data_IF_523072296789
#
_entry.id   IF_523072296789
#
_cell.length_a   1.000
_cell.length_b   1.000
_cell.length_c   1.000
_cell.angle_alpha   90.00
_cell.angle_beta   90.00
_cell.angle_gamma   90.00
#
_symmetry.space_group_name_H-M   'P 1'
#
loop_
_entity.id
_entity.type
_entity.pdbx_description
1 polymer ?
#
# COMPACT_ATOMS: atom_id res chain seq x y z
N UNK A 1 -31.33 -6.64 -6.07
CA UNK A 1 -31.16 -6.08 -7.40
C UNK A 1 -30.72 -6.17 -8.25
N UNK A 2 -30.67 -6.77 -9.41
CA UNK A 2 -30.10 -7.25 -10.90
C UNK A 2 -28.81 -7.06 -10.98
N UNK A 3 -28.27 -8.10 -10.73
CA UNK A 3 -27.04 -9.05 -11.74
C UNK A 3 -27.31 -9.14 -12.69
N UNK A 4 -27.36 -8.29 -13.67
CA UNK A 4 -27.68 -8.33 -15.07
C UNK A 4 -25.88 -9.32 -15.60
N UNK A 5 -26.47 -10.37 -15.59
CA UNK A 5 -25.60 -11.42 -16.69
C UNK A 5 -24.49 -10.58 -16.98
N UNK A 6 -22.80 -10.77 -16.23
CA UNK A 6 -21.91 -10.32 -16.87
C UNK A 6 -21.73 -11.77 -17.95
N UNK A 7 -21.99 -11.37 -19.14
CA UNK A 7 -21.32 -12.79 -20.02
C UNK A 7 -20.28 -12.74 -20.80
N UNK A 8 -19.68 -11.53 -20.03
CA UNK A 8 -17.64 -11.94 -20.56
C UNK A 8 -16.87 -12.47 -19.49
N UNK A 9 -16.08 -13.43 -19.58
CA UNK A 9 -15.82 -14.21 -18.86
C UNK A 9 -14.84 -13.02 -18.05
N UNK A 10 -13.96 -12.18 -19.33
CA UNK A 10 -13.07 -10.94 -18.69
C UNK A 10 -13.69 -10.03 -17.15
N UNK A 11 -15.24 -10.03 -17.57
CA UNK A 11 -16.02 -9.16 -16.81
C UNK A 11 -16.30 -9.97 -15.68
N UNK A 12 -16.21 -11.36 -15.47
CA UNK A 12 -17.02 -12.24 -14.37
C UNK A 12 -15.37 -12.22 -13.80
N UNK A 13 -14.42 -12.35 -14.46
CA UNK A 13 -13.27 -12.86 -13.51
C UNK A 13 -13.05 -11.39 -12.78
N UNK A 14 -13.06 -10.24 -13.27
CA UNK A 14 -12.90 -9.33 -12.81
C UNK A 14 -13.96 -8.69 -11.55
N UNK A 15 -15.22 -9.32 -11.84
CA UNK A 15 -15.86 -9.31 -10.04
C UNK A 15 -15.63 -10.24 -9.29
N UNK A 16 -15.21 -11.32 -9.68
CA UNK A 16 -14.17 -12.85 -8.91
C UNK A 16 -13.06 -12.24 -7.82
N UNK A 17 -12.13 -11.19 -8.97
CA UNK A 17 -11.23 -10.81 -8.49
C UNK A 17 -11.35 -9.53 -7.71
N UNK A 18 -12.56 -8.73 -7.38
CA UNK A 18 -12.33 -7.52 -6.52
C UNK A 18 -13.33 -8.17 -5.17
N UNK A 19 -14.12 -8.88 -5.19
CA UNK A 19 -14.33 -9.91 -4.13
C UNK A 19 -13.40 -10.56 -3.21
N UNK A 20 -12.48 -11.14 -3.89
CA UNK A 20 -10.85 -12.16 -3.43
C UNK A 20 -10.50 -10.25 -3.02
N UNK A 21 -10.31 -9.28 -3.13
CA UNK A 21 -9.43 -8.30 -2.83
C UNK A 21 -10.53 -8.17 -1.46
N UNK A 22 -11.45 -8.11 -1.47
CA UNK A 22 -12.61 -7.74 -0.03
C UNK A 22 -12.61 -8.75 1.17
N UNK A 23 -12.16 -9.85 0.47
CA UNK A 23 -11.52 -10.72 1.86
C UNK A 23 -10.55 -11.21 2.08
N UNK A 24 -9.49 -10.93 1.40
CA UNK A 24 -7.98 -10.88 1.65
C UNK A 24 -8.01 -9.70 2.77
N UNK A 25 -8.38 -8.50 2.20
CA UNK A 25 -8.43 -7.19 3.37
C UNK A 25 -9.24 -7.51 4.64
N UNK A 26 -9.95 -8.40 5.01
CA UNK A 26 -10.60 -8.79 6.01
C UNK A 26 -9.83 -10.31 6.62
N UNK A 27 -8.84 -10.34 6.30
CA UNK A 27 -8.04 -11.78 6.58
C UNK A 27 -8.59 -13.16 6.55
N UNK A 28 -9.65 -13.10 5.32
CA UNK A 28 -10.67 -14.43 5.33
C UNK A 28 -9.66 -14.90 4.19
N UNK A 29 -8.66 -15.83 4.82
CA UNK A 29 -7.64 -15.98 3.37
C UNK A 29 -8.65 -17.14 2.40
N UNK A 30 -8.56 -18.33 3.37
CA UNK A 30 -9.71 -19.51 2.54
C UNK A 30 -10.83 -19.01 1.44
N UNK A 31 -11.72 -18.15 2.05
CA UNK A 31 -12.74 -17.69 0.85
C UNK A 31 -12.02 -16.87 -0.51
N UNK A 32 -10.98 -16.38 0.06
CA UNK A 32 -10.08 -15.38 -1.03
C UNK A 32 -9.04 -16.47 -1.67
N UNK A 33 -9.11 -18.12 -1.50
CA UNK A 33 -8.72 -18.69 -2.35
C UNK A 33 -9.24 -19.23 -2.97
N UNK A 34 -10.46 -20.00 -2.67
CA UNK A 34 -11.54 -20.60 -3.84
C UNK A 34 -11.76 -19.79 -4.53
N UNK A 35 -12.04 -18.39 -4.23
CA UNK A 35 -12.64 -17.18 -5.54
C UNK A 35 -11.13 -16.94 -6.52
N UNK A 36 -9.85 -17.12 -6.21
CA UNK A 36 -8.94 -17.57 -7.15
C UNK A 36 -8.62 -18.73 -7.64
N UNK A 37 -9.32 -19.97 -6.88
CA UNK A 37 -9.49 -20.97 -7.86
C UNK A 37 -10.35 -20.97 -8.78
N UNK A 38 -11.40 -20.40 -8.69
CA UNK A 38 -12.64 -20.03 -9.43
C UNK A 38 -12.20 -18.94 -10.73
N UNK A 39 -11.61 -18.30 -10.54
CA UNK A 39 -10.66 -17.07 -11.65
C UNK A 39 -9.53 -17.70 -12.19
N UNK A 40 -8.59 -18.72 -11.86
CA UNK A 40 -7.78 -19.16 -11.91
C UNK A 40 -8.78 -20.60 -13.40
N UNK A 41 -9.41 -21.27 -13.25
CA UNK A 41 -9.58 -21.95 -14.04
C UNK A 41 -10.94 -21.21 -15.31
N UNK A 42 -11.63 -19.65 -14.70
CA UNK A 42 -11.75 -19.07 -16.33
C UNK A 42 -10.47 -18.73 -17.06
N UNK A 43 -9.62 -17.77 -16.66
CA UNK A 43 -8.68 -17.67 -17.04
C UNK A 43 -7.61 -18.55 -17.88
N UNK A 44 -7.83 -19.79 -17.56
CA UNK A 44 -7.07 -21.00 -18.08
C UNK A 44 -8.35 -20.99 -19.82
N UNK A 45 -8.91 -20.92 -19.84
CA UNK A 45 -10.47 -21.84 -20.75
C UNK A 45 -10.54 -20.57 -21.48
N UNK A 46 -10.45 -19.18 -21.15
CA UNK A 46 -10.60 -18.12 -22.04
C UNK A 46 -9.24 -16.98 -22.35
N UNK A 47 -9.64 -16.26 -23.58
CA UNK A 47 -8.67 -14.87 -24.03
C UNK A 47 -8.96 -14.24 -23.37
N UNK A 48 -8.01 -13.84 -22.14
CA UNK A 48 -8.71 -12.82 -20.99
C UNK A 48 -8.10 -12.03 -21.53
N UNK A 49 -8.34 -10.58 -21.38
CA UNK A 49 -7.62 -9.16 -21.55
C UNK A 49 -6.35 -9.08 -20.67
N UNK A 50 -5.64 -8.72 -20.99
CA UNK A 50 -3.93 -8.55 -20.06
C UNK A 50 -4.30 -7.92 -18.84
N UNK A 51 -4.99 -6.61 -18.68
CA UNK A 51 -5.83 -6.01 -17.42
C UNK A 51 -6.20 -6.88 -16.34
N UNK A 52 -7.51 -7.85 -16.94
CA UNK A 52 -7.13 -9.18 -15.33
C UNK A 52 -6.31 -9.60 -15.93
N UNK A 53 -5.44 -10.11 -16.44
CA UNK A 53 -4.35 -11.55 -16.07
C UNK A 53 -3.33 -10.93 -15.29
N UNK A 54 -3.23 -8.85 -15.41
CA UNK A 54 -2.55 -8.45 -14.39
C UNK A 54 -3.22 -8.23 -12.83
N UNK A 55 -4.34 -8.16 -12.94
CA UNK A 55 -5.00 -8.12 -11.65
C UNK A 55 -5.05 -9.91 -10.97
N UNK A 56 -5.38 -10.77 -11.64
CA UNK A 56 -5.14 -11.86 -10.93
C UNK A 56 -4.00 -12.16 -10.54
N UNK A 57 -2.47 -11.57 -11.71
CA UNK A 57 -1.32 -12.32 -11.09
C UNK A 57 -0.96 -11.49 -9.65
N UNK A 58 -1.37 -10.34 -9.43
CA UNK A 58 -0.72 -9.54 -8.29
C UNK A 58 -1.50 -10.16 -6.81
N UNK A 59 -2.83 -10.88 -7.36
CA UNK A 59 -3.52 -11.17 -6.18
C UNK A 59 -3.10 -12.37 -5.66
N UNK A 60 -2.77 -13.07 -6.99
CA UNK A 60 -2.40 -14.05 -6.73
C UNK A 60 -0.83 -14.18 -5.65
N UNK A 61 0.09 -13.64 -5.89
CA UNK A 61 1.42 -12.73 -5.36
C UNK A 61 0.62 -12.58 -3.48
N UNK A 62 -0.31 -11.74 -3.57
CA UNK A 62 -0.62 -11.33 -2.49
C UNK A 62 -1.11 -12.30 -1.15
N UNK A 63 -2.19 -13.42 -1.88
CA UNK A 63 -2.21 -14.42 -0.90
C UNK A 63 -1.24 -15.37 -0.76
N UNK A 64 -0.35 -15.62 -1.59
CA UNK A 64 0.81 -16.99 -1.60
C UNK A 64 2.06 -15.60 -0.67
N UNK A 65 1.69 -14.63 -0.66
CA UNK A 65 2.93 -13.59 0.64
C UNK A 65 1.67 -14.19 1.59
N UNK A 66 0.78 -14.19 2.43
CA UNK A 66 0.31 -14.52 3.31
C UNK A 66 0.11 -16.04 3.81
N UNK A 67 0.37 -16.91 2.68
CA UNK A 67 0.14 -18.19 2.96
C UNK A 67 2.21 -18.70 3.48
N UNK A 68 3.08 -17.78 2.91
CA UNK A 68 4.53 -17.98 3.16
C UNK A 68 4.68 -18.75 2.50
N UNK A 69 4.39 -18.87 0.95
CA UNK A 69 4.47 -19.00 -0.34
C UNK A 69 5.52 -18.22 -1.05
N UNK A 70 6.56 -17.74 -1.07
CA UNK A 70 7.76 -17.25 -1.61
C UNK A 70 7.73 -17.42 -2.55
N UNK A 71 8.16 -18.56 -3.04
CA UNK A 71 8.11 -18.33 -4.82
C UNK A 71 7.74 -18.07 -5.75
N UNK A 72 6.07 -18.82 -4.97
CA UNK A 72 4.88 -18.57 -6.21
C UNK A 72 4.47 -16.78 -6.35
N UNK A 73 4.59 -16.27 -5.16
CA UNK A 73 4.78 -15.05 -4.79
C UNK A 73 5.68 -14.09 -5.57
N UNK A 74 6.79 -14.48 -5.60
CA UNK A 74 7.82 -13.57 -7.09
C UNK A 74 7.34 -13.98 -8.50
N UNK A 75 7.22 -15.58 -8.30
CA UNK A 75 7.07 -15.56 -10.07
C UNK A 75 5.78 -14.84 -10.60
N UNK A 76 4.47 -14.76 -9.63
CA UNK A 76 3.18 -13.90 -10.19
C UNK A 76 3.84 -12.42 -10.53
N UNK A 77 4.41 -11.73 -9.40
CA UNK A 77 5.14 -10.58 -9.62
C UNK A 77 5.98 -10.09 -10.83
N UNK A 78 6.96 -11.14 -10.77
CA UNK A 78 7.96 -11.41 -12.42
C UNK A 78 7.02 -11.04 -13.66
N UNK A 79 6.18 -12.42 -13.71
CA UNK A 79 5.08 -12.38 -14.97
C UNK A 79 3.87 -11.01 -15.11
N UNK A 80 3.67 -10.82 -13.79
CA UNK A 80 2.82 -9.49 -13.83
C UNK A 80 3.67 -8.44 -14.21
N UNK A 81 4.82 -8.01 -13.87
CA UNK A 81 5.96 -6.77 -14.49
C UNK A 81 6.26 -6.86 -15.95
N UNK A 82 6.43 -7.93 -16.52
CA UNK A 82 5.95 -8.25 -18.12
C UNK A 82 4.90 -7.95 -18.84
N UNK A 83 4.15 -7.88 -17.93
CA UNK A 83 2.55 -8.03 -18.80
C UNK A 83 2.42 -6.47 -18.26
N UNK A 84 3.03 -5.31 -17.71
CA UNK A 84 2.81 -3.75 -17.56
C UNK A 84 2.96 -3.23 -18.91
N UNK A 85 4.39 -3.63 -19.99
CA UNK A 85 3.99 -3.14 -20.94
C UNK A 85 3.22 -3.07 -22.23
N UNK A 86 1.84 -3.98 -22.12
CA UNK A 86 1.40 -4.33 -22.67
C UNK A 86 -0.29 -3.88 -23.11
N UNK A 87 -0.10 -2.78 -21.54
CA UNK A 87 -1.34 -2.10 -20.68
C UNK A 87 -0.75 -0.62 -20.84
N UNK A 88 -2.20 0.19 -20.39
CA UNK A 88 -1.94 1.63 -20.82
C UNK A 88 -1.57 2.01 -19.23
N UNK A 89 -1.14 2.69 -18.65
CA UNK A 89 -0.85 3.26 -17.35
C UNK A 89 -1.87 3.86 -17.04
N UNK A 90 -2.25 3.66 -15.79
CA UNK A 90 -3.75 3.53 -14.74
C UNK A 90 -4.06 2.99 -13.64
N UNK A 91 -4.91 2.25 -13.76
CA UNK A 91 -5.18 1.65 -11.69
C UNK A 91 -4.62 0.66 -12.21
N UNK A 92 -4.31 -0.48 -13.25
CA UNK A 92 -4.04 -1.63 -13.05
C UNK A 92 -2.73 -2.03 -13.21
N UNK A 93 -2.11 -1.10 -13.50
CA UNK A 93 -0.26 -1.14 -13.95
C UNK A 93 0.18 -0.50 -11.96
N UNK A 94 -0.69 0.58 -12.10
CA UNK A 94 -0.48 0.86 -10.78
C UNK A 94 -0.26 0.28 -9.66
N UNK A 95 -1.56 -0.49 -9.32
CA UNK A 95 -1.73 -1.64 -8.48
C UNK A 95 -0.58 -2.66 -8.53
N UNK A 96 0.12 -3.35 -9.62
CA UNK A 96 0.64 -4.11 -9.56
C UNK A 96 2.45 -3.51 -9.21
N UNK A 97 2.75 -1.94 -9.44
CA UNK A 97 3.71 -1.75 -9.26
C UNK A 97 3.78 -1.22 -7.60
N UNK A 98 2.53 -1.21 -7.26
CA UNK A 98 2.38 -0.52 -5.72
C UNK A 98 2.39 -2.28 -4.61
N UNK A 99 2.03 -3.15 -5.44
CA UNK A 99 2.07 -4.24 -4.79
C UNK A 99 3.63 -4.85 -4.55
N UNK A 100 4.34 -4.48 -5.90
CA UNK A 100 6.13 -5.12 -5.98
C UNK A 100 6.39 -4.44 -5.22
N UNK A 101 6.46 -2.55 -4.92
CA UNK A 101 6.40 -2.63 -3.83
C UNK A 101 6.64 -2.86 -2.36
N UNK A 102 5.62 -3.62 -1.88
CA UNK A 102 4.55 -4.20 -0.80
C UNK A 102 5.42 -5.55 -0.37
N UNK A 103 5.66 -6.10 -0.93
CA UNK A 103 6.30 -7.80 -1.53
C UNK A 103 8.14 -6.97 -1.06
N UNK A 104 9.07 -6.10 -1.02
CA UNK A 104 9.97 -5.92 -0.99
C UNK A 104 10.16 -5.45 0.53
N UNK A 105 9.12 -4.66 0.95
CA UNK A 105 9.12 -4.24 2.01
C UNK A 105 8.33 -5.13 3.02
N UNK A 106 7.60 -6.16 2.82
CA UNK A 106 7.30 -7.06 3.65
C UNK A 106 8.74 -8.19 4.26
N UNK A 107 9.42 -8.20 2.94
CA UNK A 107 10.52 -9.92 3.05
C UNK A 107 11.54 -9.08 4.36
N UNK A 108 11.41 -7.61 4.07
CA UNK A 108 12.95 -6.72 4.12
C UNK A 108 13.22 -5.93 5.36
N UNK A 109 11.84 -5.68 6.11
CA UNK A 109 11.43 -4.56 6.84
C UNK A 109 12.04 -3.84 8.23
N UNK A 110 13.22 -5.39 8.59
CA UNK A 110 14.13 -5.05 9.51
C UNK A 110 15.66 -4.73 9.28
N UNK A 111 15.83 -5.32 7.85
CA UNK A 111 17.49 -5.29 7.18
C UNK A 111 17.13 -5.61 5.61
N UNK A 112 16.68 -3.90 5.73
CA UNK A 112 16.39 -3.46 4.41
C UNK A 112 17.75 -3.39 3.71
N UNK A 113 18.66 -3.85 2.52
CA UNK A 113 19.51 -3.35 1.85
C UNK A 113 19.34 -2.02 1.39
N UNK A 114 19.89 -1.85 0.31
CA UNK A 114 20.23 -0.12 -0.19
C UNK A 114 19.50 -0.99 -1.83
N UNK A 115 19.91 -1.85 -2.18
CA UNK A 115 19.56 -2.42 -3.72
C UNK A 115 17.78 -2.41 -3.60
N UNK A 116 16.91 -2.91 -2.90
CA UNK A 116 15.74 -3.51 -2.37
C UNK A 116 15.20 -2.16 -1.35
N UNK A 117 15.65 -1.25 -1.20
CA UNK A 117 15.31 0.29 -1.15
C UNK A 117 14.96 0.91 -2.27
N UNK A 118 16.07 1.33 -2.95
CA UNK A 118 15.81 1.67 -4.75
C UNK A 118 14.94 1.15 -4.93
N UNK A 119 14.54 -0.44 -5.20
CA UNK A 119 13.39 -1.29 -6.04
C UNK A 119 12.26 -0.49 -5.44
N UNK A 120 12.29 -0.88 -3.96
CA UNK A 120 11.10 -0.39 -3.37
C UNK A 120 10.31 0.95 -3.73
N UNK A 121 11.11 2.00 -3.93
CA UNK A 121 10.95 3.48 -4.19
C UNK A 121 10.29 3.48 -5.43
N UNK A 122 11.34 3.28 -6.16
CA UNK A 122 10.81 2.71 -7.51
C UNK A 122 9.43 2.41 -7.98
N UNK A 123 9.23 1.50 -7.84
CA UNK A 123 8.15 0.68 -7.52
C UNK A 123 6.80 1.70 -7.08
N UNK A 124 6.99 2.60 -5.82
CA UNK A 124 6.21 3.52 -5.20
C UNK A 124 6.25 4.35 -6.05
N UNK A 125 7.31 5.37 -6.94
CA UNK A 125 7.11 5.89 -8.18
C UNK A 125 6.71 5.83 -8.62
N UNK A 126 6.38 4.43 -9.69
CA UNK A 126 6.05 4.10 -10.80
C UNK A 126 4.17 3.82 -10.24
N UNK A 127 4.07 3.23 -8.98
CA UNK A 127 2.64 2.93 -8.93
C UNK A 127 2.14 4.64 -9.07
N UNK A 128 2.53 5.55 -8.46
CA UNK A 128 2.43 6.94 -8.19
C UNK A 128 1.75 7.72 -9.38
N UNK A 129 2.47 7.74 -10.47
CA UNK A 129 2.87 8.04 -11.60
C UNK A 129 1.31 7.25 -12.61
N UNK A 130 1.46 6.19 -12.70
CA UNK A 130 0.03 5.17 -13.51
C UNK A 130 -0.93 5.78 -12.64
N UNK A 131 -0.94 5.97 -11.21
CA UNK A 131 -2.61 6.29 -10.93
C UNK A 131 -2.69 7.89 -11.41
N UNK A 132 -1.81 8.24 -11.49
CA UNK A 132 -2.03 10.06 -12.07
C UNK A 132 -2.43 10.10 -13.35
N UNK A 133 -1.80 8.85 -14.06
CA UNK A 133 -2.44 8.86 -15.60
C UNK A 133 -3.68 8.50 -15.39
N UNK A 134 -3.97 7.74 -14.75
CA UNK A 134 -6.05 7.08 -14.82
C UNK A 134 -6.35 7.83 -13.73
N UNK A 135 -6.43 9.03 -13.78
CA UNK A 135 -7.16 10.20 -12.21
C UNK A 135 -7.89 10.32 -13.65
N UNK A 136 -7.85 10.23 -14.87
CA UNK A 136 -9.16 11.47 -15.88
C UNK A 136 -9.37 10.72 -16.58
N UNK A 137 -9.83 9.13 -16.25
CA UNK A 137 -10.79 7.95 -16.84
C UNK A 137 -11.81 7.86 -15.66
N UNK A 138 -13.09 7.88 -16.53
CA UNK A 138 -14.29 8.20 -16.07
C UNK A 138 -15.01 7.22 -15.29
N UNK A 139 -14.32 5.66 -15.43
CA UNK A 139 -14.43 4.38 -14.94
C UNK A 139 -14.11 4.70 -13.48
N UNK A 140 -12.65 4.80 -13.32
CA UNK A 140 -11.78 4.63 -12.40
C UNK A 140 -10.99 5.40 -11.64
N UNK A 141 -11.29 6.73 -12.37
CA UNK A 141 -10.29 7.89 -11.74
C UNK A 141 -10.65 8.28 -10.27
N UNK A 142 -11.90 7.87 -9.45
CA UNK A 142 -11.66 8.07 -8.34
C UNK A 142 -11.05 6.48 -7.10
N UNK A 143 -10.75 5.29 -8.32
CA UNK A 143 -10.19 4.23 -7.48
C UNK A 143 -8.45 4.68 -7.76
N UNK A 144 -7.82 5.53 -8.95
CA UNK A 144 -6.98 6.18 -8.48
C UNK A 144 -6.42 6.74 -8.20
N UNK A 145 -7.45 8.00 -8.02
CA UNK A 145 -7.27 8.47 -6.69
C UNK A 145 -6.98 7.99 -5.05
N UNK A 146 -7.68 7.45 -5.01
CA UNK A 146 -7.35 6.51 -3.65
C UNK A 146 -6.34 5.46 -4.02
N UNK A 147 -6.20 4.92 -4.40
CA UNK A 147 -5.09 3.86 -4.14
C UNK A 147 -3.72 4.98 -4.78
N UNK A 148 -3.81 6.55 -5.40
CA UNK A 148 -2.61 7.50 -5.21
C UNK A 148 -2.37 7.23 -3.60
N UNK A 149 -3.26 8.23 -3.08
CA UNK A 149 -3.05 8.92 -1.78
C UNK A 149 -2.41 7.65 -0.44
N UNK A 150 -2.75 6.29 -1.00
CA UNK A 150 -2.28 5.28 -0.14
C UNK A 150 -0.49 5.03 -0.89
N UNK A 151 -0.35 5.15 -2.23
CA UNK A 151 1.05 5.30 -2.13
C UNK A 151 1.88 6.08 -1.82
N UNK A 152 1.52 7.47 -1.94
CA UNK A 152 2.38 8.52 -1.32
C UNK A 152 2.43 8.16 -0.14
N UNK A 153 1.52 7.66 1.17
CA UNK A 153 1.68 7.74 2.32
C UNK A 153 2.88 6.73 2.53
N UNK A 154 2.44 5.60 1.72
CA UNK A 154 3.76 4.58 2.01
C UNK A 154 5.23 4.98 1.26
N UNK A 155 5.12 5.23 0.69
CA UNK A 155 6.34 6.32 0.26
C UNK A 155 7.16 6.55 0.86
N UNK A 156 6.07 8.29 1.76
CA UNK A 156 6.90 8.32 2.63
C UNK A 156 7.54 8.24 3.66
N UNK A 157 6.46 6.54 4.35
CA UNK A 157 6.57 5.60 5.20
C UNK A 157 8.53 4.91 4.96
N UNK A 158 8.27 4.22 3.73
CA UNK A 158 9.41 3.97 3.25
C UNK A 158 10.97 5.12 3.43
N UNK A 159 10.68 6.26 3.14
CA UNK A 159 11.24 7.25 2.66
C UNK A 159 12.21 7.97 4.34
N UNK A 160 11.06 7.73 5.25
CA UNK A 160 11.43 7.85 6.71
C UNK A 160 12.17 6.74 7.44
N UNK A 161 12.27 5.97 6.74
CA UNK A 161 12.23 4.46 7.95
C UNK A 161 13.52 4.16 7.21
N UNK A 162 13.56 4.39 5.79
CA UNK A 162 15.08 4.28 5.50
C UNK A 162 16.67 4.64 6.49
N UNK A 163 17.61 4.37 6.96
CA UNK A 163 18.58 4.80 7.67
C UNK A 163 19.69 4.71 6.73
N UNK A 164 19.67 4.31 5.84
CA UNK A 164 20.99 4.26 5.10
C UNK A 164 22.18 3.93 5.74
N UNK A 165 24.04 4.05 5.01
CA UNK A 165 24.72 3.73 6.00
C UNK A 165 25.31 4.69 7.18
N UNK A 166 24.25 5.80 7.22
CA UNK A 166 24.63 6.49 8.72
C UNK A 166 23.88 6.26 9.34
N UNK A 167 22.67 5.46 9.84
CA UNK A 167 21.64 5.26 10.60
C UNK A 167 20.04 6.06 10.73
N UNK A 168 20.37 7.56 9.99
CA UNK A 168 19.73 7.97 9.73
C UNK A 168 19.12 8.64 8.42
N UNK A 169 17.82 8.62 7.61
CA UNK A 169 17.67 9.74 6.20
C UNK A 169 17.89 10.36 6.11
N UNK A 170 18.35 10.86 5.12
CA UNK A 170 19.11 11.82 4.20
C UNK A 170 18.18 13.23 3.82
N UNK A 171 18.51 14.14 4.08
CA UNK A 171 17.86 15.16 3.74
C UNK A 171 17.17 15.10 3.12
N UNK A 172 17.48 14.64 1.26
CA UNK A 172 16.23 14.65 0.20
C UNK A 172 15.39 13.61 0.56
N UNK A 173 15.60 11.87 1.51
CA UNK A 173 14.63 11.57 1.49
C UNK A 173 13.91 12.09 2.26
N UNK A 174 13.64 12.73 3.48
CA UNK A 174 12.97 13.58 4.53
C UNK A 174 12.18 14.90 3.64
N UNK A 175 12.92 15.30 2.75
CA UNK A 175 12.16 16.54 1.74
C UNK A 175 11.04 15.84 0.81
N UNK A 176 11.47 14.67 0.51
CA UNK A 176 10.83 14.09 -0.52
C UNK A 176 9.34 13.13 0.40
N UNK A 177 9.49 12.51 1.29
CA UNK A 177 8.79 12.22 2.48
C UNK A 177 7.70 13.53 2.81
N UNK A 178 8.03 14.60 2.90
CA UNK A 178 7.00 15.90 3.37
C UNK A 178 6.27 16.57 2.30
N UNK A 179 7.14 16.43 0.90
CA UNK A 179 6.33 16.60 -0.24
C UNK A 179 4.92 15.56 -0.35
N UNK A 180 5.45 14.37 -0.17
CA UNK A 180 4.44 13.18 -0.13
C UNK A 180 3.54 13.34 0.77
N UNK A 181 3.57 13.70 1.95
CA UNK A 181 2.79 14.40 3.14
C UNK A 181 1.45 15.39 3.07
N UNK A 182 2.19 16.45 2.48
CA UNK A 182 1.81 18.02 2.12
C UNK A 182 0.53 17.75 1.02
N UNK A 183 1.38 16.62 -0.21
CA UNK A 183 0.54 16.63 -1.15
C UNK A 183 -0.97 15.82 -0.48
N UNK A 184 -0.84 14.72 0.06
CA UNK A 184 -1.28 14.04 0.95
C UNK A 184 -3.08 14.90 1.74
N UNK A 185 -2.39 16.06 2.41
CA UNK A 185 -2.97 17.17 3.08
C UNK A 185 -3.32 17.83 2.41
N UNK A 186 -3.55 18.38 1.73
CA UNK A 186 -3.71 19.38 0.57
C UNK A 186 -4.67 18.73 -0.33
N UNK A 187 -4.65 17.34 -1.10
CA UNK A 187 -5.68 16.83 -2.20
C UNK A 187 -6.48 16.17 -2.08
N UNK A 188 -6.05 14.94 -0.43
CA UNK A 188 -6.77 13.67 -0.49
C UNK A 188 -6.73 13.81 0.78
N UNK A 189 -6.61 14.35 2.35
CA UNK A 189 -6.55 13.99 3.36
C UNK A 189 -8.78 14.06 4.04
N UNK A 190 -8.89 15.20 3.09
CA UNK A 190 -10.44 15.31 3.19
C UNK A 190 -11.20 14.11 3.30
N UNK A 191 -11.31 13.84 2.05
CA UNK A 191 -11.88 12.41 1.68
C UNK A 191 -11.17 10.71 2.10
N UNK A 192 -9.99 11.05 2.77
CA UNK A 192 -9.38 10.08 3.02
C UNK A 192 -10.50 9.09 4.00
N UNK A 193 -10.32 7.33 3.92
CA UNK A 193 -10.98 6.61 4.53
C UNK A 193 -10.39 6.96 5.82
N UNK A 194 -11.12 6.35 7.48
CA UNK A 194 -10.76 6.61 8.95
C UNK A 194 -9.17 6.00 8.78
N UNK A 195 -8.76 5.01 8.21
CA UNK A 195 -7.70 3.23 7.83
C UNK A 195 -6.82 4.57 7.32
N UNK A 196 -6.60 5.24 6.61
CA UNK A 196 -5.89 5.85 5.47
C UNK A 196 -5.74 6.78 6.47
N UNK A 197 -6.25 7.83 7.46
CA UNK A 197 -6.15 8.52 8.39
C UNK A 197 -4.77 8.24 9.35
N UNK A 198 -5.41 6.82 9.91
CA UNK A 198 -4.37 6.48 10.75
C UNK A 198 -2.95 6.23 9.88
N UNK A 199 -2.67 5.71 8.78
CA UNK A 199 -1.32 5.40 8.54
C UNK A 199 -0.55 6.88 8.04
N UNK A 200 -1.45 8.14 7.87
CA UNK A 200 -0.99 9.57 7.43
C UNK A 200 -0.31 10.18 9.03
N UNK A 201 -1.33 10.00 9.62
CA UNK A 201 -1.06 10.70 10.98
C UNK A 201 0.24 9.89 11.36
N UNK A 202 0.20 8.52 11.43
CA UNK A 202 1.55 7.59 11.60
C UNK A 202 2.88 8.30 10.98
N UNK A 203 2.80 8.55 9.52
CA UNK A 203 4.10 9.16 8.65
C UNK A 203 3.89 10.54 8.89
N UNK A 204 3.27 11.40 9.38
CA UNK A 204 3.53 12.74 10.02
C UNK A 204 4.16 12.71 11.53
N UNK A 205 3.74 11.54 12.06
CA UNK A 205 4.64 11.58 13.59
C UNK A 205 6.07 11.05 13.17
N UNK A 206 5.81 10.10 12.56
CA UNK A 206 7.73 9.94 11.87
C UNK A 206 8.67 10.87 11.38
N UNK A 207 7.56 11.57 10.59
CA UNK A 207 8.59 12.96 10.28
C UNK A 207 8.71 13.41 11.26
N UNK A 208 7.61 14.14 11.84
CA UNK A 208 7.88 14.87 12.95
C UNK A 208 9.04 14.41 14.05
N UNK A 209 9.29 13.23 14.08
CA UNK A 209 10.36 12.51 14.99
C UNK A 209 12.18 13.12 14.33
N UNK A 210 12.19 12.98 12.97
CA UNK A 210 13.24 13.00 12.35
C UNK A 210 13.43 14.55 12.33
N UNK A 211 12.25 15.64 11.97
CA UNK A 211 12.67 17.07 12.37
C UNK A 211 13.16 17.43 13.83
N UNK A 212 12.92 16.76 14.66
CA UNK A 212 13.39 16.52 16.33
C UNK A 212 12.07 17.19 16.91
N UNK A 213 10.56 17.34 16.65
CA UNK A 213 9.37 17.62 17.05
C UNK A 213 9.32 16.80 17.78
N UNK A 214 9.50 16.28 18.80
CA UNK A 214 8.87 15.56 19.79
C UNK A 214 7.27 15.80 19.92
N UNK A 215 7.25 16.57 20.66
CA UNK A 215 5.67 17.22 20.85
C UNK A 215 4.06 16.86 19.68
N UNK A 216 5.00 17.26 18.74
CA UNK A 216 4.19 17.18 17.32
C UNK A 216 4.27 15.86 16.84
N UNK A 217 5.09 15.24 16.70
CA UNK A 217 5.22 13.75 16.83
C UNK A 217 4.15 12.62 17.94
N UNK A 218 4.29 12.98 18.99
CA UNK A 218 3.00 12.23 19.92
C UNK A 218 1.83 12.82 19.82
N UNK A 219 1.72 13.98 19.10
CA UNK A 219 0.28 14.57 18.93
C UNK A 219 -0.20 13.87 17.60
N UNK A 220 0.28 13.66 16.70
CA UNK A 220 0.15 12.76 15.61
C UNK A 220 -0.05 11.31 16.10
N UNK A 221 0.60 10.70 16.72
CA UNK A 221 0.33 9.27 16.68
C UNK A 221 -0.96 9.51 17.95
N UNK A 222 -0.91 10.17 18.84
CA UNK A 222 -2.58 10.27 19.44
C UNK A 222 -3.47 10.29 18.16
N UNK A 223 -3.64 10.99 18.05
CA UNK A 223 -4.63 11.04 16.52
C UNK A 223 -4.93 9.84 15.75
N UNK A 224 -3.70 9.06 15.48
CA UNK A 224 -3.83 7.95 14.61
C UNK A 224 -4.53 6.61 15.89
N UNK A 225 -4.29 6.97 16.83
CA UNK A 225 -4.85 6.09 17.86
C UNK A 225 -6.21 6.03 18.46
N UNK A 226 -6.61 7.48 18.30
CA UNK A 226 -8.19 7.58 18.44
C UNK A 226 -9.08 7.23 17.44
N UNK A 227 -8.49 7.64 16.14
CA UNK A 227 -9.48 6.90 14.84
C UNK A 227 -9.26 5.38 14.50
N UNK A 228 -8.29 5.43 15.17
CA UNK A 228 -8.23 3.36 14.86
C UNK A 228 -8.85 2.62 15.90
N UNK A 229 -9.28 3.17 17.31
CA UNK A 229 -10.08 2.81 18.33
C UNK A 229 -11.31 3.40 17.82
N UNK A 230 -11.36 4.20 17.66
CA UNK A 230 -12.75 4.68 17.00
C UNK A 230 -13.91 4.09 16.46
N UNK A 231 -12.87 3.51 15.33
CA UNK A 231 -12.38 2.86 13.73
C UNK A 231 -12.85 1.00 13.96
N UNK A 232 -12.12 0.61 15.31
CA UNK A 232 -12.23 -1.14 15.69
C UNK A 232 -11.67 -1.46 14.24
N UNK A 233 -9.93 -0.90 14.19
CA UNK A 233 -8.25 -1.21 13.62
C UNK A 233 -7.95 -1.93 14.46
N UNK A 234 -8.33 -3.11 15.02
CA UNK A 234 -6.93 -3.59 16.00
C UNK A 234 -5.02 -3.69 15.84
N UNK A 235 -4.80 -4.16 14.23
CA UNK A 235 -3.63 -3.86 13.84
C UNK A 235 -2.90 -2.13 14.15
N UNK A 236 -3.65 -1.28 13.51
CA UNK A 236 -3.31 -0.37 13.53
C UNK A 236 -3.29 0.77 15.32
N UNK A 237 -4.46 -0.01 15.95
CA UNK A 237 -3.77 0.47 17.54
C UNK A 237 -2.89 0.31 17.98
N UNK A 238 -2.51 -1.51 17.39
CA UNK A 238 -1.07 -1.78 17.89
C UNK A 238 0.03 -0.90 17.60
N UNK A 239 -0.06 -0.53 16.53
CA UNK A 239 1.24 0.66 15.44
C UNK A 239 1.24 1.69 16.31
N UNK A 240 0.01 2.12 16.37
CA UNK A 240 0.16 3.76 17.46
C UNK A 240 0.23 3.64 18.70
N UNK A 241 0.21 2.49 19.30
CA UNK A 241 0.20 2.76 20.82
C UNK A 241 2.02 2.09 20.63
N UNK A 242 2.41 1.24 19.87
CA UNK A 242 4.08 1.17 19.95
C UNK A 242 5.07 2.13 19.78
N UNK A 243 4.26 3.13 18.77
CA UNK A 243 4.89 4.40 18.84
C UNK A 243 4.75 5.61 19.50
N UNK A 244 3.74 5.65 20.43
CA UNK A 244 3.09 6.48 21.49
C UNK A 244 4.62 5.95 22.97
N UNK A 245 4.64 4.90 22.88
CA UNK A 245 5.15 4.19 23.92
C UNK A 245 6.85 4.74 23.45
N UNK A 246 7.78 4.50 22.39
CA UNK A 246 9.16 4.38 21.68
C UNK A 246 8.83 6.10 21.91
N UNK A 247 7.61 7.16 21.69
CA UNK A 247 7.83 8.01 21.77
C UNK A 247 7.75 8.77 22.73
N UNK A 248 7.19 8.47 23.77
CA UNK A 248 7.26 8.93 25.46
C UNK A 248 8.32 8.49 26.45
N UNK A 249 9.13 7.41 25.94
CA UNK A 249 10.55 6.63 26.26
C UNK A 249 11.32 7.81 25.80
N UNK A 250 11.25 8.49 24.61
CA UNK A 250 12.72 9.25 24.53
C UNK A 250 11.92 10.77 25.39
N UNK A 251 10.58 10.93 25.44
CA UNK A 251 10.57 12.51 26.02
C UNK A 251 11.03 12.31 27.61
N UNK A 252 10.74 11.04 28.61
CA UNK A 252 11.10 10.85 29.47
C UNK A 252 12.73 11.11 29.39
N UNK A 253 13.51 10.40 28.69
CA UNK A 253 15.22 10.91 28.38
C UNK A 253 15.33 11.86 28.72
N UNK A 254 14.79 13.13 28.18
CA UNK A 254 15.00 14.73 28.05
C UNK A 254 14.28 15.77 29.23
N UNK A 255 13.76 15.71 29.90
CA UNK A 255 13.38 15.80 31.32
C UNK A 255 14.63 16.40 32.03
N UNK A 256 15.22 17.47 31.98
CA UNK A 256 15.97 18.13 32.98
C UNK A 256 15.41 17.97 34.20
N UNK A 257 15.95 17.24 35.42
CA UNK A 257 15.72 17.45 37.08
C UNK A 257 16.29 19.20 37.32
#
# INVERSE_FOLDING_TARGET
>A
MALKKVRDPGGKALVLLEITVAHILKDQLEIATRYMEEVTSLVSTTQTPPHVLLVYLYLKSALARQRSEHMEATESVFFAKQLIATVQPGRYTGSVNYHAALFLLKKNWKEMDEQVFLEAKQNLVLAIDHYERGISDEMYGASCLKKQQRAFIRLALLLLNWKGPMGVPTQENLTAAKNCLDRVERRFLYWASNRLRCYFYLAKSDLYYREENIPGAIACAEISLDISRQSNYPPEVGLAKERLCFLRSLGLAFSPV
#
